data_IF_004646303399
#
_entry.id   IF_004646303399
#
_cell.length_a   1.000
_cell.length_b   1.000
_cell.length_c   1.000
_cell.angle_alpha   90.00
_cell.angle_beta   90.00
_cell.angle_gamma   90.00
#
_symmetry.space_group_name_H-M   'P 1'
#
loop_
_entity.id
_entity.type
_entity.pdbx_description
1 polymer ?
#
# COMPACT_ATOMS: atom_id res chain seq x y z
N UNK A 1 -17.58 -24.19 13.59
CA UNK A 1 -18.63 -24.66 14.68
C UNK A 1 -19.32 -24.27 15.43
N UNK A 2 -19.46 -23.33 15.89
CA UNK A 2 -20.50 -21.59 16.20
C UNK A 2 -21.64 -22.28 15.18
N UNK A 3 -21.10 -21.96 14.08
CA UNK A 3 -22.85 -21.69 12.82
C UNK A 3 -23.45 -22.76 12.99
N UNK A 4 -22.90 -23.81 13.29
CA UNK A 4 -23.24 -25.32 13.13
C UNK A 4 -24.33 -25.92 14.30
N UNK A 5 -23.40 -24.91 15.40
CA UNK A 5 -24.26 -25.27 16.53
C UNK A 5 -25.22 -24.63 16.62
N UNK A 6 -25.51 -23.57 16.66
CA UNK A 6 -26.99 -22.71 16.08
C UNK A 6 -27.69 -23.18 15.20
N UNK A 7 -27.11 -23.19 13.87
CA UNK A 7 -28.24 -24.26 12.86
C UNK A 7 -28.99 -25.60 13.50
N UNK A 8 -28.25 -26.39 14.32
CA UNK A 8 -28.90 -27.33 14.73
C UNK A 8 -29.65 -27.57 15.99
N UNK A 9 -29.67 -26.43 16.96
CA UNK A 9 -30.03 -25.49 17.56
C UNK A 9 -31.37 -24.82 17.30
N UNK A 10 -31.87 -24.07 16.03
CA UNK A 10 -32.83 -24.10 15.15
C UNK A 10 -33.27 -25.11 14.19
N UNK A 11 -32.64 -26.51 14.78
CA UNK A 11 -34.08 -27.57 14.27
C UNK A 11 -33.20 -27.95 12.68
N UNK A 12 -32.34 -27.03 12.15
CA UNK A 12 -31.93 -27.77 10.80
C UNK A 12 -31.32 -29.13 10.92
N UNK A 13 -31.34 -30.05 9.83
CA UNK A 13 -30.53 -31.56 10.02
C UNK A 13 -29.16 -30.98 9.58
N UNK A 14 -28.84 -32.41 10.31
CA UNK A 14 -27.00 -32.17 10.39
C UNK A 14 -26.71 -32.24 9.09
N UNK A 15 -26.91 -32.67 8.23
CA UNK A 15 -26.11 -32.60 6.47
C UNK A 15 -26.53 -31.08 6.43
N UNK A 16 -27.58 -30.31 6.52
CA UNK A 16 -27.76 -28.97 6.20
C UNK A 16 -26.71 -28.02 7.17
N UNK A 17 -27.33 -28.01 8.20
CA UNK A 17 -26.09 -27.39 9.02
C UNK A 17 -24.64 -27.63 8.67
N UNK A 18 -23.97 -28.83 8.41
CA UNK A 18 -22.71 -29.04 8.22
C UNK A 18 -22.31 -27.88 6.99
N UNK A 19 -23.23 -28.39 6.21
CA UNK A 19 -23.36 -27.86 4.60
C UNK A 19 -23.01 -25.85 4.78
N UNK A 20 -23.97 -25.70 5.58
CA UNK A 20 -24.22 -24.33 5.98
C UNK A 20 -22.77 -23.47 6.41
N UNK A 21 -22.53 -24.52 7.06
CA UNK A 21 -21.35 -23.53 8.22
C UNK A 21 -19.91 -24.12 7.54
N UNK A 22 -19.64 -24.64 6.65
CA UNK A 22 -18.62 -24.99 5.70
C UNK A 22 -18.89 -23.78 4.64
N UNK A 23 -19.72 -23.18 4.03
CA UNK A 23 -20.15 -22.46 3.43
C UNK A 23 -19.64 -21.36 3.94
N UNK A 24 -20.11 -20.83 5.62
CA UNK A 24 -18.92 -19.53 5.58
C UNK A 24 -18.03 -19.48 5.90
N UNK A 25 -16.70 -20.87 5.91
CA UNK A 25 -15.51 -20.51 5.60
C UNK A 25 -14.86 -20.51 3.83
N UNK A 26 -14.12 -19.88 3.71
CA UNK A 26 -13.28 -19.89 2.12
C UNK A 26 -12.99 -21.37 1.96
N UNK A 27 -13.94 -22.19 1.43
CA UNK A 27 -13.44 -23.79 1.19
C UNK A 27 -12.17 -23.97 0.31
N UNK A 28 -11.15 -24.16 0.36
CA UNK A 28 -9.92 -24.46 -0.05
C UNK A 28 -9.54 -25.23 -1.67
N UNK A 29 -10.74 -26.41 -0.94
CA UNK A 29 -10.82 -27.37 -2.07
C UNK A 29 -11.57 -26.71 -3.70
N UNK A 30 -9.97 -26.51 -4.46
CA UNK A 30 -10.33 -26.19 -5.63
C UNK A 30 -10.23 -27.10 -6.73
N UNK A 31 -11.36 -27.45 -7.47
CA UNK A 31 -10.83 -28.12 -8.68
C UNK A 31 -10.71 -27.70 -10.32
N UNK A 32 -10.31 -26.43 -10.21
CA UNK A 32 -10.06 -26.03 -11.23
C UNK A 32 -8.41 -26.25 -11.73
N UNK A 33 -7.95 -26.77 -12.73
CA UNK A 33 -6.75 -27.29 -12.65
C UNK A 33 -5.75 -25.76 -12.94
N UNK A 34 -6.42 -24.92 -14.07
CA UNK A 34 -4.98 -23.63 -14.09
C UNK A 34 -5.15 -23.00 -12.84
N UNK A 35 -5.89 -23.10 -11.76
CA UNK A 35 -5.75 -22.47 -10.27
C UNK A 35 -4.79 -23.18 -9.44
N UNK A 36 -4.93 -24.11 -9.47
CA UNK A 36 -4.17 -24.90 -8.82
C UNK A 36 -2.34 -25.42 -9.45
N UNK A 37 -2.22 -25.20 -10.33
CA UNK A 37 -0.86 -24.92 -11.51
C UNK A 37 -0.74 -23.41 -10.98
N UNK A 38 -1.49 -22.42 -11.02
CA UNK A 38 -0.53 -20.90 -10.68
C UNK A 38 -0.57 -20.79 -9.49
N UNK A 39 -1.21 -21.15 -8.20
CA UNK A 39 -0.93 -21.52 -6.98
C UNK A 39 0.72 -22.17 -6.55
N UNK A 40 0.52 -23.35 -7.49
CA UNK A 40 2.00 -24.05 -7.23
C UNK A 40 3.13 -23.46 -8.02
N UNK A 41 3.06 -22.62 -8.59
CA UNK A 41 4.25 -22.17 -9.80
C UNK A 41 4.31 -20.91 -9.00
N UNK A 42 3.52 -19.47 -9.31
CA UNK A 42 4.13 -17.80 -10.06
C UNK A 42 3.36 -17.40 -9.04
N UNK A 43 1.92 -17.83 -8.35
CA UNK A 43 0.98 -16.70 -8.00
C UNK A 43 0.11 -17.60 -7.03
N UNK A 44 0.88 -17.81 -5.82
CA UNK A 44 0.44 -18.57 -4.76
C UNK A 44 -0.81 -18.48 -4.08
N UNK A 45 -1.04 -16.94 -3.95
CA UNK A 45 -2.19 -16.07 -3.75
C UNK A 45 -3.68 -16.46 -3.90
N UNK A 46 -3.64 -16.80 -5.79
CA UNK A 46 -4.74 -16.47 -6.67
C UNK A 46 -5.91 -17.59 -5.87
N UNK A 47 -5.76 -18.64 -5.16
CA UNK A 47 -6.62 -19.48 -4.47
C UNK A 47 -7.18 -18.86 -4.00
N UNK A 48 -6.94 -18.10 -3.13
CA UNK A 48 -7.64 -17.03 -1.75
C UNK A 48 -8.53 -16.28 -2.98
N UNK A 49 -7.96 -15.15 -3.42
CA UNK A 49 -9.12 -14.39 -4.56
C UNK A 49 -9.86 -15.39 -5.26
N UNK A 50 -9.83 -16.53 -5.69
CA UNK A 50 -10.84 -17.16 -6.69
C UNK A 50 -11.48 -17.41 -5.71
N UNK A 51 -11.65 -17.83 -4.23
CA UNK A 51 -12.84 -18.12 -3.33
C UNK A 51 -13.43 -16.60 -2.55
N UNK A 52 -12.85 -15.87 -1.96
CA UNK A 52 -12.94 -14.82 -1.56
C UNK A 52 -13.93 -13.30 -2.10
N UNK A 53 -13.71 -13.79 -3.42
CA UNK A 53 -14.53 -12.81 -4.53
C UNK A 53 -15.84 -13.25 -4.55
N UNK A 54 -15.80 -14.06 -5.14
CA UNK A 54 -17.86 -14.62 -5.03
C UNK A 54 -18.41 -14.62 -3.54
N UNK A 55 -17.85 -14.51 -2.50
CA UNK A 55 -18.32 -15.04 -1.28
C UNK A 55 -18.63 -13.13 -0.97
N UNK A 56 -17.65 -12.32 -1.07
CA UNK A 56 -17.90 -11.04 -0.83
C UNK A 56 -18.52 -10.40 -1.97
N UNK A 57 -19.01 -10.21 -3.36
CA UNK A 57 -20.28 -10.19 -3.86
C UNK A 57 -21.25 -10.65 -3.42
N UNK A 58 -21.81 -12.13 -2.92
CA UNK A 58 -22.40 -12.35 -2.20
C UNK A 58 -23.00 -11.50 -0.69
N UNK A 59 -21.56 -11.48 -0.11
CA UNK A 59 -22.15 -11.06 1.49
C UNK A 59 -22.31 -9.06 0.85
N UNK A 60 -22.03 -8.52 -0.41
CA UNK A 60 -22.21 -7.45 -0.30
C UNK A 60 -23.80 -6.96 -0.93
N UNK A 61 -24.32 -8.14 -2.10
CA UNK A 61 -25.47 -8.04 -2.29
C UNK A 61 -26.42 -8.77 -1.46
N UNK A 62 -26.47 -9.90 -0.80
CA UNK A 62 -27.35 -10.21 0.53
C UNK A 62 -26.96 -9.38 1.66
N UNK A 63 -26.17 -8.96 2.04
CA UNK A 63 -26.07 -8.34 3.55
C UNK A 63 -25.42 -7.19 3.49
N UNK A 64 -25.38 -5.73 2.72
CA UNK A 64 -24.71 -4.99 2.59
C UNK A 64 -24.36 -3.97 4.03
N UNK A 65 -25.19 -4.26 4.88
CA UNK A 65 -25.18 -3.94 6.72
C UNK A 65 -23.78 -4.25 6.96
N UNK A 66 -23.37 -5.54 6.32
CA UNK A 66 -22.16 -6.03 7.12
C UNK A 66 -21.06 -5.73 6.61
N UNK A 67 -20.95 -4.81 5.39
CA UNK A 67 -19.60 -4.04 5.25
C UNK A 67 -20.46 -2.67 5.91
N UNK A 68 -21.30 -2.07 5.78
CA UNK A 68 -21.74 -0.82 6.27
C UNK A 68 -21.42 -0.97 7.84
N UNK A 69 -21.03 -1.78 8.29
CA UNK A 69 -20.63 -1.47 10.08
C UNK A 69 -19.36 -1.37 9.99
N UNK A 70 -18.12 -1.37 9.03
CA UNK A 70 -17.10 -1.21 9.11
C UNK A 70 -16.74 0.16 8.70
N UNK A 71 -17.44 0.70 7.65
CA UNK A 71 -17.70 2.21 7.17
C UNK A 71 -18.28 2.96 8.99
N UNK A 72 -19.31 2.69 9.06
CA UNK A 72 -19.50 3.51 10.51
C UNK A 72 -18.27 2.71 11.40
N UNK A 73 -17.66 1.81 11.80
CA UNK A 73 -17.06 1.85 13.14
C UNK A 73 -15.57 2.78 12.88
N UNK A 74 -15.19 3.05 11.60
CA UNK A 74 -14.23 3.44 10.64
C UNK A 74 -14.27 5.22 10.94
N UNK A 75 -15.32 5.04 10.59
CA UNK A 75 -15.96 6.80 10.56
C UNK A 75 -15.95 7.51 11.72
N UNK A 76 -16.60 6.63 12.56
CA UNK A 76 -16.79 6.72 14.20
C UNK A 76 -15.71 6.54 15.37
N UNK A 77 -14.36 5.91 14.75
CA UNK A 77 -13.11 6.48 15.21
C UNK A 77 -12.47 7.41 14.83
N UNK A 78 -12.35 7.81 13.44
CA UNK A 78 -11.90 9.00 12.89
C UNK A 78 -12.25 10.21 14.10
N UNK A 79 -13.46 10.29 13.85
CA UNK A 79 -14.50 11.27 13.93
C UNK A 79 -13.90 11.33 15.84
N UNK A 80 -13.62 10.35 16.91
CA UNK A 80 -13.40 10.54 18.15
C UNK A 80 -11.87 10.43 18.52
N UNK A 81 -11.41 10.40 17.38
CA UNK A 81 -9.59 10.41 17.26
C UNK A 81 -9.36 11.93 16.66
N UNK A 82 -10.13 12.51 15.90
CA UNK A 82 -9.81 14.32 16.00
C UNK A 82 -10.34 14.60 17.56
N UNK A 83 -11.57 14.51 17.73
CA UNK A 83 -12.27 15.19 19.21
C UNK A 83 -11.01 14.70 19.94
N UNK A 84 -10.64 14.21 20.39
CA UNK A 84 -9.74 13.43 21.69
C UNK A 84 -8.41 14.15 21.42
N UNK A 85 -8.01 14.22 20.34
CA UNK A 85 -6.12 14.64 19.96
C UNK A 85 -6.61 15.20 19.20
N UNK A 86 -7.04 16.53 18.92
CA UNK A 86 -7.09 17.37 17.46
C UNK A 86 -5.15 17.70 17.45
N UNK A 87 -5.09 17.85 16.04
CA UNK A 87 -3.50 18.65 15.91
C UNK A 87 -3.42 20.26 15.25
N UNK A 88 -2.36 21.11 14.74
CA UNK A 88 -2.68 21.24 14.55
C UNK A 88 -3.06 22.12 12.87
N UNK A 89 -3.46 21.08 12.44
CA UNK A 89 -3.84 20.45 11.00
C UNK A 89 -5.12 20.20 11.46
N UNK A 90 -6.01 20.47 10.44
CA UNK A 90 -7.46 20.08 9.99
C UNK A 90 -7.14 18.65 9.28
N UNK A 91 -8.47 18.03 9.36
CA UNK A 91 -8.31 16.58 9.13
C UNK A 91 -7.99 16.63 6.97
N UNK A 92 -8.33 17.65 6.18
CA UNK A 92 -8.53 17.59 4.83
C UNK A 92 -6.94 17.70 4.50
N UNK A 93 -5.68 18.66 5.66
CA UNK A 93 -4.53 19.01 5.23
C UNK A 93 -4.10 17.27 6.11
N UNK A 94 -4.09 16.72 6.88
CA UNK A 94 -3.77 15.77 7.32
C UNK A 94 -4.24 15.02 6.22
N UNK A 95 -4.86 14.47 5.65
CA UNK A 95 -4.23 13.38 4.68
C UNK A 95 -4.56 14.04 3.02
N UNK A 96 -4.39 14.64 3.03
CA UNK A 96 -3.49 15.13 1.65
C UNK A 96 -2.28 15.41 1.73
N UNK A 97 -1.71 15.48 3.33
CA UNK A 97 -0.11 15.11 3.10
C UNK A 97 0.30 13.36 2.66
N UNK A 98 -0.70 12.73 2.64
CA UNK A 98 0.09 11.12 2.42
C UNK A 98 0.11 10.93 0.86
N UNK A 99 1.26 10.31 0.66
CA UNK A 99 1.28 9.49 -0.78
C UNK A 99 0.45 8.88 -0.85
N UNK A 100 0.51 9.04 -2.97
CA UNK A 100 -0.91 8.27 -3.61
C UNK A 100 -1.14 6.80 -3.21
N UNK A 101 -0.03 5.93 -2.75
CA UNK A 101 -0.23 4.42 -2.41
C UNK A 101 -1.22 4.50 -0.48
N UNK A 102 -1.31 5.60 -0.11
CA UNK A 102 -1.34 6.25 1.34
C UNK A 102 -3.12 6.75 1.08
N UNK A 103 -2.68 7.64 0.73
CA UNK A 103 -4.17 8.07 0.51
C UNK A 103 -5.46 7.54 -0.29
N UNK A 104 -6.90 7.80 0.28
CA UNK A 104 -7.87 7.19 -0.10
C UNK A 104 -9.01 6.21 0.43
N UNK A 105 -9.26 5.74 -0.19
CA UNK A 105 -10.47 4.26 0.63
C UNK A 105 -10.03 3.31 0.17
N UNK A 106 -10.62 2.52 0.96
CA UNK A 106 -10.39 0.93 0.95
C UNK A 106 -11.38 0.18 0.03
N UNK A 107 -11.99 -0.63 -0.44
CA UNK A 107 -12.65 -1.37 -1.02
C UNK A 107 -14.25 -1.28 -0.35
N UNK A 108 -14.12 -1.07 1.06
CA UNK A 108 -15.45 -1.19 1.66
C UNK A 108 -15.87 0.43 2.11
N UNK A 109 -15.25 1.70 1.59
CA UNK A 109 -15.42 2.92 1.86
C UNK A 109 -14.53 3.34 3.14
N UNK A 110 -13.99 2.99 3.54
CA UNK A 110 -12.92 3.02 4.50
C UNK A 110 -11.93 4.33 4.47
N UNK A 111 -10.94 4.60 5.11
CA UNK A 111 -9.79 5.54 5.15
C UNK A 111 -8.87 4.01 5.12
N UNK A 112 -7.97 4.14 4.35
CA UNK A 112 -6.40 3.55 4.36
C UNK A 112 -5.80 3.37 5.68
N UNK A 113 -5.63 4.81 6.21
CA UNK A 113 -5.03 5.19 7.62
C UNK A 113 -6.56 5.97 8.25
N UNK A 114 -6.38 5.28 9.48
CA UNK A 114 -6.95 5.55 10.19
C UNK A 114 -6.64 6.39 11.70
N UNK A 115 -7.16 7.32 11.55
CA UNK A 115 -6.36 8.44 12.97
C UNK A 115 -6.34 7.91 13.90
N UNK A 116 -5.24 7.78 14.77
CA UNK A 116 -5.37 7.16 16.07
C UNK A 116 -5.70 8.61 17.55
N UNK A 117 -5.91 8.22 18.51
CA UNK A 117 -6.67 8.93 19.62
C UNK A 117 -5.53 9.75 20.56
N UNK A 118 -4.12 9.73 20.13
CA UNK A 118 -3.38 10.47 20.29
C UNK A 118 -2.00 11.05 19.60
N UNK A 119 -1.52 11.70 19.88
CA UNK A 119 -0.17 12.37 18.62
C UNK A 119 0.95 12.01 19.09
N UNK A 120 2.57 11.84 18.12
CA UNK A 120 3.37 11.58 18.62
C UNK A 120 4.68 11.76 19.87
N UNK A 121 5.15 11.74 19.84
CA UNK A 121 6.30 12.92 21.20
C UNK A 121 6.79 13.75 20.67
N UNK A 122 6.51 13.67 19.15
CA UNK A 122 6.89 15.02 18.60
C UNK A 122 5.81 16.11 18.15
N UNK A 123 4.53 15.77 18.33
CA UNK A 123 3.58 16.30 18.43
C UNK A 123 2.55 16.04 17.21
N UNK A 124 3.30 15.03 16.31
CA UNK A 124 2.52 14.32 14.91
C UNK A 124 1.53 13.77 14.99
N UNK A 125 0.34 13.84 14.18
CA UNK A 125 -0.52 12.71 14.15
C UNK A 125 -0.14 11.87 13.81
N UNK A 126 -0.75 10.33 14.49
CA UNK A 126 -0.37 9.45 14.32
C UNK A 126 -1.33 8.41 13.29
N UNK A 127 -1.22 7.89 12.71
CA UNK A 127 -2.18 6.67 11.85
C UNK A 127 -1.65 5.47 11.62
N UNK A 128 -2.92 4.52 11.71
CA UNK A 128 -2.77 2.95 11.62
C UNK A 128 -3.02 2.99 10.16
N UNK A 129 -2.70 1.84 9.21
CA UNK A 129 -3.02 1.07 8.04
C UNK A 129 -3.74 0.35 8.49
N UNK A 130 -4.72 0.61 8.14
CA UNK A 130 -6.06 -0.55 8.38
C UNK A 130 -6.08 -1.80 6.91
N UNK A 131 -5.47 -0.97 6.20
CA UNK A 131 -5.41 -2.52 4.44
C UNK A 131 -5.67 -4.05 5.09
N UNK A 132 -4.82 -4.01 5.92
CA UNK A 132 -4.51 -5.52 6.00
C UNK A 132 -6.48 -6.15 7.36
N UNK A 133 -6.39 -4.97 7.79
CA UNK A 133 -7.19 -5.51 9.10
C UNK A 133 -9.20 -5.04 7.82
N UNK A 134 -9.43 -4.26 7.19
CA UNK A 134 -10.28 -4.42 6.13
C UNK A 134 -10.33 -6.17 5.61
N UNK A 135 -11.78 -7.22 5.55
CA UNK A 135 -11.86 -7.92 5.22
C UNK A 135 -11.49 -8.08 4.04
N UNK A 136 -10.45 -9.45 3.25
CA UNK A 136 -10.01 -9.51 1.88
C UNK A 136 -9.68 -8.36 1.19
N UNK A 137 -8.85 -7.27 2.79
CA UNK A 137 -8.29 -6.22 1.95
C UNK A 137 -7.13 -6.50 1.34
N UNK A 138 -6.78 -7.76 0.92
CA UNK A 138 -5.58 -7.75 0.23
C UNK A 138 -6.03 -8.66 -1.43
N UNK A 139 -7.44 -8.84 -1.31
CA UNK A 139 -8.37 -9.31 -3.07
C UNK A 139 -8.08 -8.06 -3.41
N UNK A 140 -8.25 -6.88 -2.98
CA UNK A 140 -8.61 -5.26 -3.92
C UNK A 140 -7.15 -4.36 -3.86
N UNK A 141 -6.47 -4.66 -2.72
CA UNK A 141 -4.81 -3.89 -2.69
C UNK A 141 -3.96 -3.90 -4.17
N UNK A 142 -4.01 -2.67 -4.38
CA UNK A 142 -2.87 -2.92 -5.40
C UNK A 142 -1.41 -2.32 -4.55
N UNK A 143 -0.62 -3.37 -5.29
CA UNK A 143 1.13 -2.99 -5.21
C UNK A 143 1.53 -2.48 -6.41
N UNK A 144 1.87 -1.00 -6.43
CA UNK A 144 2.02 -0.26 -7.49
C UNK A 144 0.72 -0.35 -8.17
N UNK A 145 0.76 -1.08 -9.72
CA UNK A 145 -0.79 -0.93 -10.56
C UNK A 145 -0.97 -2.44 -10.74
N UNK A 146 -0.47 -3.51 -10.07
CA UNK A 146 -0.46 -4.59 -10.09
C UNK A 146 -1.33 -5.00 -9.08
N UNK A 147 -2.39 -6.04 -8.58
CA UNK A 147 -2.74 -7.25 -7.54
C UNK A 147 -2.37 -7.46 -6.47
N UNK A 148 -2.27 -7.42 -5.86
CA UNK A 148 -1.30 -7.93 -4.63
C UNK A 148 -1.21 -9.35 -4.92
N UNK A 149 -2.39 -10.53 -5.43
CA UNK A 149 -3.10 -11.70 -5.64
C UNK A 149 -2.34 -12.26 -7.26
N UNK A 150 -2.13 -11.07 -8.28
CA UNK A 150 -1.23 -11.29 -9.10
C UNK A 150 0.33 -11.10 -8.79
N UNK A 151 1.08 -10.30 -7.80
CA UNK A 151 2.14 -11.34 -7.47
C UNK A 151 3.40 -12.45 -7.57
N UNK A 152 4.09 -12.17 -8.55
CA UNK A 152 5.12 -13.47 -8.54
C UNK A 152 5.79 -13.40 -7.45
N UNK A 153 6.06 -14.55 -7.20
CA UNK A 153 6.64 -14.65 -5.76
C UNK A 153 7.40 -15.61 -6.13
N UNK A 154 8.40 -16.16 -4.96
CA UNK A 154 9.51 -17.38 -5.06
C UNK A 154 11.03 -16.95 -5.15
N UNK A 155 11.84 -18.29 -5.31
CA UNK A 155 13.13 -18.25 -5.50
C UNK A 155 13.58 -17.70 -6.73
N UNK A 156 12.89 -17.85 -7.67
CA UNK A 156 12.98 -17.18 -9.39
C UNK A 156 12.88 -15.46 -9.19
N UNK A 157 12.11 -15.17 -8.37
CA UNK A 157 11.37 -13.42 -8.06
C UNK A 157 12.81 -13.05 -7.50
N UNK A 158 13.18 -13.74 -6.46
CA UNK A 158 14.71 -13.44 -5.89
C UNK A 158 15.65 -13.41 -6.64
N UNK A 159 15.79 -13.97 -7.47
CA UNK A 159 17.39 -13.89 -8.76
C UNK A 159 17.10 -13.18 -9.57
N UNK A 160 15.89 -12.98 -9.74
CA UNK A 160 15.48 -11.72 -10.83
C UNK A 160 15.81 -10.95 -10.49
N UNK A 161 15.35 -10.18 -8.62
CA UNK A 161 15.81 -9.13 -7.93
C UNK A 161 16.88 -8.32 -7.98
N UNK A 162 17.87 -9.84 -8.23
CA UNK A 162 19.45 -9.90 -7.23
C UNK A 162 19.53 -9.38 -8.67
N UNK A 163 19.60 -10.18 -10.01
CA UNK A 163 19.92 -9.84 -11.57
C UNK A 163 19.65 -8.39 -12.13
N UNK A 164 18.25 -8.22 -11.90
CA UNK A 164 18.22 -6.64 -12.24
C UNK A 164 18.67 -4.99 -11.27
N UNK A 165 19.41 -5.77 -9.86
CA UNK A 165 19.73 -4.86 -8.88
C UNK A 165 18.11 -3.71 -8.34
N UNK A 166 17.00 -4.57 -8.37
CA UNK A 166 15.89 -3.58 -8.11
C UNK A 166 14.87 -4.99 -7.18
N UNK A 167 15.14 -4.65 -5.95
CA UNK A 167 13.88 -5.37 -5.66
C UNK A 167 12.26 -4.70 -5.64
N UNK A 168 11.75 -5.78 -6.20
CA UNK A 168 10.29 -5.76 -6.66
C UNK A 168 9.31 -5.24 -5.47
N UNK A 169 9.39 -5.65 -4.34
CA UNK A 169 8.84 -4.86 -3.19
C UNK A 169 8.98 -3.37 -2.55
N UNK A 170 9.92 -3.13 -2.77
CA UNK A 170 10.16 -1.56 -2.45
C UNK A 170 10.53 -1.01 -4.25
N UNK A 171 11.07 -1.10 -4.96
CA UNK A 171 11.00 -0.80 -6.21
C UNK A 171 12.52 0.10 -5.76
N UNK A 172 13.42 0.11 -5.08
CA UNK A 172 14.75 -0.08 -4.47
C UNK A 172 15.75 -0.82 -5.37
N UNK A 173 16.73 0.23 -5.71
CA UNK A 173 18.02 -0.47 -6.18
C UNK A 173 18.92 -1.25 -4.78
N UNK A 174 19.31 -2.41 -4.67
CA UNK A 174 19.84 -3.23 -4.10
C UNK A 174 21.01 -2.92 -3.53
N UNK A 175 22.42 -2.60 -4.73
CA UNK A 175 23.20 -1.75 -4.63
C UNK A 175 23.33 -0.73 -5.13
N UNK A 176 23.95 -0.12 -4.93
CA UNK A 176 24.54 1.11 -5.85
C UNK A 176 25.83 1.09 -6.63
N UNK A 177 25.05 1.12 -7.95
CA UNK A 177 26.02 0.69 -8.92
C UNK A 177 27.49 1.68 -9.02
N UNK A 178 27.56 3.05 -8.98
CA UNK A 178 28.44 4.30 -9.26
C UNK A 178 29.17 4.73 -7.45
N UNK A 179 28.60 3.49 -6.65
CA UNK A 179 29.14 4.54 -5.29
C UNK A 179 29.43 3.18 -4.27
N UNK A 180 28.78 2.18 -4.23
CA UNK A 180 29.66 0.61 -4.08
C UNK A 180 30.69 0.46 -4.43
N UNK A 181 31.55 -0.24 -3.41
CA UNK A 181 32.47 -1.00 -3.46
C UNK A 181 32.25 -2.31 -4.00
N UNK A 182 33.55 -2.90 -4.40
CA UNK A 182 33.11 -4.90 -5.15
C UNK A 182 32.70 -5.13 -3.57
N UNK A 183 33.32 -5.15 -2.18
CA UNK A 183 33.04 -5.80 -1.37
C UNK A 183 31.44 -5.38 -0.58
N UNK A 184 31.36 -3.77 -0.73
CA UNK A 184 29.95 -3.18 -0.32
C UNK A 184 28.86 -4.08 -1.52
N UNK A 185 29.30 -3.97 -2.37
CA UNK A 185 27.90 -4.72 -3.43
C UNK A 185 27.64 -6.05 -2.90
N UNK A 186 28.72 -7.10 -2.41
CA UNK A 186 28.24 -8.39 -2.03
C UNK A 186 27.57 -8.42 -0.91
N UNK A 187 28.35 -7.83 0.07
CA UNK A 187 27.99 -7.46 1.59
C UNK A 187 26.23 -7.49 1.10
N UNK A 188 25.78 -6.21 0.77
CA UNK A 188 24.17 -5.83 0.43
C UNK A 188 23.27 -6.35 -0.33
N UNK A 189 23.93 -6.95 -1.73
CA UNK A 189 23.24 -8.73 -2.21
C UNK A 189 22.81 -9.89 -1.05
N UNK A 190 24.25 -10.44 -0.41
CA UNK A 190 23.88 -11.14 0.78
C UNK A 190 23.14 -10.95 1.79
N UNK A 191 22.88 -9.86 2.43
CA UNK A 191 21.77 -9.17 2.83
C UNK A 191 20.40 -9.63 2.87
N UNK A 192 20.66 -8.79 1.27
CA UNK A 192 18.84 -8.53 0.77
C UNK A 192 18.63 -10.17 0.53
N UNK A 193 19.15 -11.41 -0.17
CA UNK A 193 19.18 -12.98 -0.17
C UNK A 193 18.78 -13.29 1.40
N UNK A 194 19.42 -13.01 2.31
CA UNK A 194 19.28 -14.00 3.75
C UNK A 194 17.83 -13.08 3.97
N UNK A 195 17.72 -11.84 4.09
CA UNK A 195 16.37 -10.89 4.14
C UNK A 195 15.14 -11.40 4.18
N UNK A 196 15.63 -11.57 2.40
CA UNK A 196 14.69 -12.08 1.58
C UNK A 196 14.03 -13.98 1.80
N UNK A 197 15.51 -14.99 2.41
CA UNK A 197 14.83 -16.11 2.68
C UNK A 197 14.61 -16.31 4.40
N UNK A 198 14.57 -15.16 5.16
CA UNK A 198 14.76 -15.01 6.48
C UNK A 198 13.03 -15.01 6.87
N UNK A 199 12.03 -15.50 7.74
CA UNK A 199 11.09 -14.92 8.07
C UNK A 199 11.22 -13.73 8.72
N UNK A 200 10.17 -12.31 8.32
CA UNK A 200 10.33 -11.33 8.59
C UNK A 200 9.77 -10.88 9.93
N UNK A 201 10.08 -11.11 11.21
CA UNK A 201 9.71 -11.08 12.52
C UNK A 201 11.18 -10.83 13.75
N UNK A 202 10.55 -9.94 14.77
CA UNK A 202 11.75 -9.36 15.29
C UNK A 202 12.71 -10.31 15.99
N UNK A 203 12.31 -11.39 16.01
CA UNK A 203 13.32 -12.30 17.01
C UNK A 203 14.24 -12.82 15.94
N UNK A 204 14.08 -12.78 14.61
CA UNK A 204 14.89 -12.82 13.87
C UNK A 204 16.20 -12.19 13.28
N UNK A 205 17.45 -12.74 13.69
CA UNK A 205 19.15 -11.47 13.45
C UNK A 205 18.81 -10.89 12.25
N UNK A 206 19.33 -9.40 12.20
CA UNK A 206 19.29 -9.22 10.53
C UNK A 206 17.82 -9.28 10.17
N UNK A 207 16.74 -8.85 10.30
CA UNK A 207 15.65 -8.81 10.02
C UNK A 207 15.40 -7.11 9.99
N UNK A 208 14.32 -7.19 9.08
CA UNK A 208 13.78 -5.59 8.36
C UNK A 208 13.24 -5.62 9.52
N UNK A 209 12.30 -6.03 11.09
CA UNK A 209 11.57 -5.41 11.48
C UNK A 209 12.51 -5.56 13.20
N UNK A 210 13.54 -6.58 12.96
CA UNK A 210 14.64 -6.13 14.21
C UNK A 210 15.65 -5.06 13.96
N UNK A 211 15.76 -4.63 12.19
CA UNK A 211 16.56 -3.35 12.26
C UNK A 211 16.02 -2.10 12.57
N UNK A 212 14.78 -2.20 12.20
CA UNK A 212 13.56 -1.53 12.45
C UNK A 212 13.49 -0.82 13.74
N UNK A 213 13.62 -2.16 14.58
CA UNK A 213 13.50 -1.59 16.23
C UNK A 213 14.68 -1.51 16.96
N UNK A 214 15.66 -1.78 16.15
CA UNK A 214 17.45 -1.68 16.65
C UNK A 214 17.58 0.57 16.45
N UNK A 215 17.07 0.72 15.01
CA UNK A 215 17.19 2.07 14.71
C UNK A 215 16.80 2.91 15.24
N UNK A 216 15.78 2.53 16.15
CA UNK A 216 14.21 3.40 17.03
C UNK A 216 14.91 3.30 18.54
N UNK A 217 15.92 2.14 18.80
CA UNK A 217 16.69 2.11 20.53
C UNK A 217 17.96 2.92 19.97
N UNK A 218 18.19 2.96 19.04
CA UNK A 218 19.79 3.78 18.56
C UNK A 218 19.39 4.88 18.66
N UNK A 219 18.33 5.86 18.89
CA UNK A 219 17.59 6.90 18.03
C UNK A 219 17.70 7.34 16.30
N UNK A 220 17.88 6.03 15.51
CA UNK A 220 17.99 6.98 13.98
C UNK A 220 16.30 6.40 13.60
N UNK A 221 15.69 6.55 14.31
CA UNK A 221 14.61 5.98 14.44
C UNK A 221 13.37 6.93 12.91
N UNK A 222 13.94 6.57 11.82
CA UNK A 222 13.27 7.16 10.47
C UNK A 222 12.67 6.53 9.28
N UNK A 223 11.27 6.17 8.78
CA UNK A 223 10.87 5.98 8.42
C UNK A 223 11.88 5.43 7.04
N UNK A 224 11.71 5.16 6.44
CA UNK A 224 12.09 4.35 5.09
C UNK A 224 11.30 4.95 3.93
N UNK A 225 11.92 5.86 3.23
CA UNK A 225 11.04 6.60 2.33
C UNK A 225 10.93 8.20 2.93
N UNK A 226 10.05 8.40 3.90
CA UNK A 226 9.07 9.14 4.39
C UNK A 226 10.14 10.35 4.91
N UNK A 227 11.20 9.79 5.89
CA UNK A 227 12.22 9.80 7.17
C UNK A 227 11.26 10.51 7.76
N UNK A 228 10.04 10.09 8.22
CA UNK A 228 9.39 10.29 9.19
C UNK A 228 9.99 9.62 10.43
N UNK A 229 10.03 10.05 11.96
CA UNK A 229 10.50 9.95 13.45
C UNK A 229 9.47 8.55 13.52
N UNK A 230 9.78 7.98 14.06
CA UNK A 230 9.00 6.97 14.61
C UNK A 230 9.36 6.59 16.08
N UNK A 231 8.38 6.01 17.51
CA UNK A 231 8.81 5.71 18.23
C UNK A 231 8.71 3.87 18.40
N UNK A 232 10.07 3.44 19.52
CA UNK A 232 10.20 1.98 20.00
C UNK A 232 8.87 1.57 20.12
N UNK A 233 7.96 2.41 20.89
CA UNK A 233 7.05 1.34 20.47
C UNK A 233 5.80 0.77 19.41
N UNK A 234 6.35 1.84 18.38
CA UNK A 234 5.34 1.79 17.11
C UNK A 234 6.23 0.84 16.36
N UNK A 235 7.37 0.84 16.38
CA UNK A 235 8.62 0.02 15.68
C UNK A 235 8.34 -1.51 15.97
N UNK A 236 8.16 -2.09 17.39
CA UNK A 236 7.58 -2.88 17.94
C UNK A 236 6.55 -3.28 17.43
N UNK A 237 5.06 -2.15 17.60
CA UNK A 237 3.99 -2.39 17.00
C UNK A 237 4.06 -2.85 15.67
N UNK A 238 4.49 -2.09 14.88
CA UNK A 238 4.63 -2.86 13.49
C UNK A 238 4.92 -3.67 13.04
N UNK A 239 5.99 -4.63 14.18
CA UNK A 239 6.44 -6.01 13.70
C UNK A 239 5.50 -6.70 14.51
N UNK A 240 4.53 -6.52 15.22
CA UNK A 240 3.34 -7.67 15.02
C UNK A 240 2.16 -7.18 13.96
N UNK A 241 2.23 -6.50 12.93
CA UNK A 241 1.28 -6.15 12.28
C UNK A 241 0.61 -5.01 12.51
N UNK A 242 0.47 -4.29 13.49
CA UNK A 242 -0.17 -3.35 13.83
C UNK A 242 0.75 -1.81 12.91
N UNK A 243 0.55 -1.16 12.20
CA UNK A 243 1.34 -0.74 11.03
C UNK A 243 0.94 0.84 11.58
N UNK A 244 1.67 1.40 12.84
CA UNK A 244 1.51 2.36 13.11
C UNK A 244 2.10 3.78 12.86
N UNK A 245 2.41 5.02 12.14
CA UNK A 245 2.98 5.98 11.15
C UNK A 245 2.88 6.88 11.32
N UNK A 246 2.99 7.59 12.28
CA UNK A 246 3.48 9.16 12.84
C UNK A 246 3.61 9.85 11.55
N UNK A 247 2.60 10.94 11.27
CA UNK A 247 2.95 11.73 9.71
C UNK A 247 3.39 13.28 9.79
N UNK A 248 4.64 13.52 9.89
CA UNK A 248 5.39 14.88 9.11
C UNK A 248 4.23 15.21 8.07
N UNK A 249 3.00 16.75 8.94
CA UNK A 249 2.34 17.25 7.58
C UNK A 249 2.56 17.91 6.29
N UNK A 250 3.95 18.81 7.23
CA UNK A 250 5.05 19.98 6.53
C UNK A 250 5.55 19.05 5.60
N UNK A 251 6.57 17.88 5.97
CA UNK A 251 7.46 17.15 5.26
C UNK A 251 6.83 16.59 4.19
N UNK A 252 5.28 16.05 4.54
CA UNK A 252 4.22 15.46 2.93
C UNK A 252 4.00 16.59 1.85
N UNK A 253 3.53 17.89 2.29
CA UNK A 253 3.61 18.68 1.40
C UNK A 253 4.71 19.22 0.98
N UNK A 254 6.10 19.32 1.47
CA UNK A 254 7.31 19.63 0.63
C UNK A 254 7.36 18.39 -0.19
N UNK A 255 7.14 17.26 0.49
CA UNK A 255 7.27 15.97 -0.86
C UNK A 255 6.53 16.19 -2.27
N UNK A 256 5.81 16.91 -2.05
CA UNK A 256 4.47 16.97 -3.43
C UNK A 256 5.14 18.29 -3.93
N UNK A 257 5.42 18.74 -3.33
CA UNK A 257 5.97 20.12 -4.37
C UNK A 257 7.16 19.95 -4.70
N UNK A 258 7.57 19.07 -4.62
CA UNK A 258 8.94 19.09 -5.45
C UNK A 258 8.56 17.84 -6.35
N UNK A 259 7.54 16.95 -6.32
CA UNK A 259 7.03 15.79 -7.67
C UNK A 259 6.41 16.70 -8.19
N UNK A 260 5.74 17.48 -7.66
CA UNK A 260 5.02 18.38 -8.68
C UNK A 260 5.87 19.56 -9.41
N UNK A 261 6.98 20.12 -9.57
CA UNK A 261 7.86 20.99 -9.14
C UNK A 261 8.49 19.43 -10.65
N UNK A 262 9.29 18.45 -10.56
CA UNK A 262 9.56 17.65 -11.16
C UNK A 262 8.88 17.34 -12.12
N UNK A 263 7.19 16.73 -12.20
CA UNK A 263 6.79 16.50 -13.41
C UNK A 263 5.86 17.78 -14.35
N UNK A 264 6.45 19.12 -13.77
CA UNK A 264 6.13 20.22 -14.23
C UNK A 264 7.81 20.54 -15.56
N UNK A 265 8.47 20.34 -14.91
CA UNK A 265 9.60 20.05 -15.70
C UNK A 265 9.69 19.62 -16.65
N UNK A 266 9.57 18.12 -16.82
CA UNK A 266 9.40 16.74 -17.18
C UNK A 266 8.30 17.46 -18.40
N UNK A 267 7.08 17.89 -18.40
CA UNK A 267 6.19 18.19 -19.44
C UNK A 267 6.66 19.66 -20.03
N UNK A 268 7.28 20.35 -19.70
CA UNK A 268 7.96 21.79 -20.20
C UNK A 268 8.73 20.95 -21.28
N UNK A 269 10.09 19.71 -20.57
CA UNK A 269 10.87 19.47 -21.55
C UNK A 269 10.25 18.25 -22.49
N UNK A 270 9.15 17.83 -22.36
CA UNK A 270 8.67 17.56 -23.66
C UNK A 270 7.65 18.37 -24.32
N UNK A 271 7.30 19.22 -24.44
CA UNK A 271 7.05 20.23 -25.09
C UNK A 271 7.56 20.85 -25.94
N UNK A 272 9.04 21.07 -25.37
CA UNK A 272 10.03 21.92 -25.92
C UNK A 272 10.71 20.36 -27.39
N UNK A 273 11.08 19.33 -26.72
CA UNK A 273 11.08 18.74 -27.53
C UNK A 273 10.54 18.31 -28.44
N UNK A 274 9.16 18.17 -28.74
CA UNK A 274 8.42 18.22 -29.73
C UNK A 274 8.37 19.35 -31.05
N UNK A 275 8.71 20.70 -29.92
CA UNK A 275 9.26 21.89 -30.69
C UNK A 275 10.31 21.52 -31.56
N UNK A 276 11.22 21.12 -30.89
CA UNK A 276 12.75 20.59 -31.40
C UNK A 276 12.41 19.79 -33.04
N UNK A 277 11.62 18.43 -32.61
CA UNK A 277 11.95 17.45 -33.42
C UNK A 277 10.97 18.15 -34.94
N UNK A 278 9.67 19.03 -34.71
CA UNK A 278 8.86 19.89 -35.86
C UNK A 278 10.18 20.66 -36.67
N UNK A 279 10.92 21.55 -35.99
CA UNK A 279 12.06 22.23 -36.48
C UNK A 279 12.99 21.24 -37.33
N UNK A 280 13.02 20.42 -36.97
CA UNK A 280 14.03 19.47 -37.97
C UNK A 280 13.13 18.60 -38.96
N UNK A 281 12.43 18.83 -38.52
CA UNK A 281 11.18 18.11 -40.10
C UNK A 281 11.04 16.44 -39.83
N UNK A 282 11.10 16.35 -38.05
CA UNK A 282 10.73 14.52 -37.84
C UNK A 282 9.94 14.25 -37.56
N UNK A 283 9.10 15.50 -37.56
CA UNK A 283 7.29 15.31 -37.16
C UNK A 283 6.59 15.94 -37.71
N UNK A 284 5.21 15.91 -38.39
CA UNK A 284 4.50 16.45 -39.06
C UNK A 284 3.85 17.83 -38.46
N UNK A 285 3.25 18.90 -38.89
CA UNK A 285 2.24 19.91 -38.02
C UNK A 285 1.11 18.97 -36.90
N UNK A 286 0.35 17.97 -37.93
CA UNK A 286 -0.58 17.19 -37.06
C UNK A 286 0.19 16.72 -36.27
N UNK A 287 1.14 16.06 -36.16
CA UNK A 287 1.40 14.71 -34.86
C UNK A 287 2.00 16.36 -33.72
N UNK A 288 2.25 17.27 -34.07
CA UNK A 288 3.32 18.51 -33.40
C UNK A 288 1.94 18.82 -32.17
N UNK A 289 1.32 19.22 -32.97
CA UNK A 289 -0.36 19.93 -32.52
C UNK A 289 -1.33 18.85 -31.75
N UNK A 290 -1.26 17.80 -31.69
CA UNK A 290 -1.59 16.26 -31.11
C UNK A 290 -0.66 16.61 -29.71
N UNK A 291 0.48 16.59 -29.75
CA UNK A 291 1.88 16.34 -28.98
C UNK A 291 1.24 17.59 -28.17
N UNK A 292 1.28 18.70 -28.65
CA UNK A 292 1.71 19.63 -27.65
C UNK A 292 -0.26 19.46 -26.99
N UNK A 293 -0.86 19.83 -27.38
CA UNK A 293 -2.93 19.10 -26.82
C UNK A 293 -2.95 18.21 -25.68
N UNK A 294 -1.49 17.03 -25.94
CA UNK A 294 -1.82 16.35 -25.15
C UNK A 294 -1.08 16.59 -23.60
N UNK A 295 0.39 17.39 -24.00
CA UNK A 295 0.92 18.34 -22.85
C UNK A 295 0.48 19.17 -22.13
N UNK A 296 -0.83 19.67 -22.99
CA UNK A 296 -1.00 20.59 -22.40
C UNK A 296 -2.16 20.18 -21.24
N UNK A 297 -3.25 19.24 -21.66
CA UNK A 297 -3.85 18.85 -20.82
C UNK A 297 -3.47 18.26 -19.59
N UNK A 298 -2.24 17.45 -19.79
CA UNK A 298 -1.26 16.77 -18.42
C UNK A 298 -1.04 17.79 -17.82
N UNK A 299 -0.64 18.96 -18.41
CA UNK A 299 -0.09 20.08 -17.32
C UNK A 299 -1.56 20.60 -16.84
N UNK A 300 -3.04 20.79 -17.26
CA UNK A 300 -3.94 21.47 -16.72
C UNK A 300 -4.43 20.01 -15.61
N UNK A 301 -4.59 18.61 -15.62
CA UNK A 301 -4.49 17.47 -14.87
C UNK A 301 -3.69 17.48 -13.46
N UNK A 302 -2.62 18.15 -13.87
CA UNK A 302 -1.40 18.94 -13.26
C UNK A 302 -2.09 19.48 -12.17
N UNK A 303 -2.28 20.83 -12.39
CA UNK A 303 -2.96 22.20 -11.79
C UNK A 303 -4.13 21.37 -11.14
N UNK A 304 -4.67 20.81 -11.40
CA UNK A 304 -6.09 20.44 -10.75
C UNK A 304 -5.72 19.67 -9.73
N UNK A 305 -4.75 18.65 -9.63
CA UNK A 305 -4.45 17.65 -8.44
C UNK A 305 -3.73 18.70 -7.52
N UNK A 306 -2.88 19.67 -7.94
CA UNK A 306 -2.35 20.74 -6.77
C UNK A 306 -3.28 21.40 -6.16
N UNK A 307 -3.79 21.89 -6.99
CA UNK A 307 -5.18 22.80 -6.34
C UNK A 307 -6.05 22.10 -4.91
N UNK A 308 -6.45 20.49 -5.54
CA UNK A 308 -7.04 19.85 -4.43
C UNK A 308 -6.50 19.38 -3.42
N UNK A 309 -5.14 19.33 -3.27
CA UNK A 309 -4.33 19.10 -2.45
C UNK A 309 -3.56 20.39 -1.65
N UNK A 310 -3.67 21.20 -1.84
CA UNK A 310 -3.03 22.56 -1.27
C UNK A 310 -4.26 23.31 -1.01
N UNK A 311 -5.37 22.91 -1.79
CA UNK A 311 -6.69 23.96 -1.14
C UNK A 311 -7.16 23.87 0.34
N UNK A 312 -6.76 23.32 0.90
CA UNK A 312 -6.42 22.97 2.40
C UNK A 312 -5.62 24.10 3.10
N UNK A 313 -4.49 24.51 2.56
CA UNK A 313 -3.82 25.46 2.99
C UNK A 313 -4.03 27.07 2.72
N UNK A 314 -4.68 27.13 1.91
CA UNK A 314 -4.51 28.92 1.16
C UNK A 314 -5.99 29.01 1.72
#
# INVERSE_FOLDING_TARGET
>A
MATYIRRRQQGVSVEDAAIEARDQFLNYDIRAPWVNAARATALPFIAYTYRAIPKISQTVAERPWKVAKYVAISQGLNMLAYSVAPSDYDEEEERNSFREGETGKTWVYTDRMLRMPWLSDSGDPVFLDIRRWVPAGDVFDLQGDVPSWLQIGGPAVIAAEVYLNRAAFTGDDIVNPLTDTFGERMTKRGEFLYKSWMPSAPWVPNSWYQEKIWRAFEGDARQWHSNEPYSLGEAISSSFGVKLKPKDIEAGYAGWKIQFEKVSRELGAQASSLKRQRQRGLIDREAYEAGLKNVERKKQRLKAEWRKRFSARD
#
